data_IF_164331348093
#
_entry.id   IF_164331348093
#
_cell.length_a   1.000
_cell.length_b   1.000
_cell.length_c   1.000
_cell.angle_alpha   90.00
_cell.angle_beta   90.00
_cell.angle_gamma   90.00
#
_symmetry.space_group_name_H-M   'P 1'
#
loop_
_entity.id
_entity.type
_entity.pdbx_description
1 polymer ?
#
# COMPACT_ATOMS: atom_id res chain seq x y z
N UNK A 1 -15.22 -2.66 -17.30
CA UNK A 1 -15.30 -1.58 -18.08
C UNK A 1 -13.30 -1.40 -18.21
N UNK A 2 -12.99 -1.50 -18.91
CA UNK A 2 -11.68 -1.15 -19.01
C UNK A 2 -11.42 0.51 -19.82
N UNK A 3 -10.36 0.87 -18.92
CA UNK A 3 -10.46 2.43 -19.42
C UNK A 3 -9.78 2.15 -21.06
N UNK A 4 -10.36 2.94 -21.95
CA UNK A 4 -10.23 2.73 -23.62
C UNK A 4 -9.42 4.57 -23.18
N UNK A 5 -7.91 4.35 -23.85
CA UNK A 5 -7.85 5.06 -24.19
C UNK A 5 -8.60 6.45 -25.14
N UNK A 6 -8.73 7.61 -24.69
CA UNK A 6 -9.02 8.17 -26.23
C UNK A 6 -9.04 8.07 -27.50
N UNK A 7 -9.71 7.98 -27.95
CA UNK A 7 -9.49 7.43 -29.83
C UNK A 7 -8.52 8.45 -30.15
N UNK A 8 -8.35 9.60 -29.65
CA UNK A 8 -7.11 10.23 -30.69
C UNK A 8 -5.41 9.48 -30.27
N UNK A 9 -5.29 8.65 -29.50
CA UNK A 9 -4.57 7.83 -28.84
C UNK A 9 -4.50 6.34 -29.36
N UNK A 10 -5.11 5.88 -30.84
CA UNK A 10 -5.18 4.68 -30.76
C UNK A 10 -4.02 4.41 -30.97
N UNK A 11 -3.19 3.30 -30.73
CA UNK A 11 -1.68 3.01 -31.55
C UNK A 11 -1.02 3.77 -30.44
N UNK A 12 -0.88 4.54 -29.80
CA UNK A 12 0.26 5.17 -29.07
C UNK A 12 0.54 4.99 -27.51
N UNK A 13 -1.02 4.16 -26.63
CA UNK A 13 -1.33 4.12 -25.65
C UNK A 13 -1.47 2.41 -25.48
N UNK A 14 -1.57 2.08 -24.04
CA UNK A 14 -1.54 0.07 -24.10
C UNK A 14 -2.25 0.31 -22.97
N UNK A 15 -3.44 -0.75 -22.80
CA UNK A 15 -4.19 -0.53 -21.23
C UNK A 15 -3.43 -1.87 -20.40
N UNK A 16 -2.73 -2.67 -20.90
CA UNK A 16 -2.25 -3.64 -20.83
C UNK A 16 -0.65 -4.33 -21.21
N UNK A 17 -0.18 -4.31 -20.13
CA UNK A 17 1.29 -4.84 -20.40
C UNK A 17 1.28 -6.11 -20.17
N UNK A 18 2.09 -7.51 -20.58
CA UNK A 18 2.52 -8.55 -20.01
C UNK A 18 2.83 -8.92 -18.66
N UNK A 19 2.75 -8.13 -17.78
CA UNK A 19 3.70 -8.22 -16.16
C UNK A 19 2.49 -8.34 -15.71
N UNK A 20 3.06 -9.09 -14.63
CA UNK A 20 1.70 -9.37 -13.54
C UNK A 20 2.86 -8.82 -12.00
N UNK A 21 2.27 -8.25 -11.01
CA UNK A 21 2.96 -7.56 -10.37
C UNK A 21 2.84 -8.59 -8.77
N UNK A 22 1.84 -9.37 -8.62
CA UNK A 22 1.47 -10.35 -8.14
C UNK A 22 1.17 -9.15 -6.56
N UNK A 23 0.31 -8.75 -6.17
CA UNK A 23 0.12 -7.78 -5.20
C UNK A 23 -0.90 -8.55 -4.14
N UNK A 24 -0.90 -8.07 -2.80
CA UNK A 24 -2.08 -8.94 -1.96
C UNK A 24 -3.30 -9.02 -3.06
N UNK A 25 -3.96 -8.50 -3.61
CA UNK A 25 -5.43 -8.78 -4.38
C UNK A 25 -5.63 -10.36 -5.20
N UNK A 26 -4.14 -10.06 -5.63
CA UNK A 26 -4.05 -11.87 -6.17
C UNK A 26 -3.84 -13.15 -5.57
N UNK A 27 -3.66 -12.72 -4.11
CA UNK A 27 -3.52 -13.70 -3.17
C UNK A 27 -4.43 -13.76 -2.46
N UNK A 28 -5.94 -13.02 -2.54
CA UNK A 28 -6.83 -12.93 -1.45
C UNK A 28 -7.46 -14.40 -2.38
N UNK A 29 -8.23 -15.21 -1.12
CA UNK A 29 -9.67 -16.03 -1.66
C UNK A 29 -10.93 -15.66 -2.22
N UNK A 30 -11.14 -16.03 -3.40
CA UNK A 30 -12.20 -15.91 -4.14
C UNK A 30 -13.53 -15.91 -3.20
N UNK A 31 -14.23 -14.84 -3.08
CA UNK A 31 -15.86 -15.07 -2.42
C UNK A 31 -16.54 -15.71 -3.16
N UNK A 32 -16.83 -15.82 -4.05
CA UNK A 32 -17.27 -16.56 -4.92
C UNK A 32 -18.97 -14.95 -5.38
N UNK A 33 -18.71 -15.30 -6.47
CA UNK A 33 -20.72 -14.54 -6.44
C UNK A 33 -21.21 -14.71 -4.98
N UNK A 34 -22.04 -13.68 -4.35
CA UNK A 34 -22.78 -13.92 -3.15
C UNK A 34 -24.05 -14.89 -3.87
N UNK A 35 -24.30 -15.82 -2.98
CA UNK A 35 -25.68 -16.03 -3.13
C UNK A 35 -26.78 -14.51 -2.90
N UNK A 36 -27.80 -14.50 -4.09
CA UNK A 36 -28.40 -13.73 -4.07
C UNK A 36 -29.20 -13.88 -2.72
N UNK A 37 -29.33 -15.12 -2.35
CA UNK A 37 -30.63 -14.92 -1.40
C UNK A 37 -30.74 -14.33 -0.02
N UNK A 38 -29.37 -13.73 0.02
CA UNK A 38 -30.30 -12.59 1.40
C UNK A 38 -30.15 -11.58 1.55
N UNK A 39 -30.76 -11.21 0.42
CA UNK A 39 -31.67 -9.71 0.28
C UNK A 39 -32.89 -9.89 -0.10
N UNK A 40 -33.67 -9.54 0.86
CA UNK A 40 -35.43 -9.27 0.58
C UNK A 40 -35.57 -9.22 1.72
N UNK A 41 -35.55 -9.67 3.49
CA UNK A 41 -36.35 -9.35 4.22
C UNK A 41 -36.24 -8.06 5.27
N UNK A 42 -37.21 -7.67 4.96
CA UNK A 42 -36.94 -5.97 5.74
C UNK A 42 -36.82 -6.35 7.45
N UNK A 43 -36.05 -4.91 7.60
CA UNK A 43 -35.75 -5.01 9.18
C UNK A 43 -36.59 -5.39 10.07
N UNK A 44 -36.40 -6.65 10.52
CA UNK A 44 -37.46 -6.93 12.07
C UNK A 44 -37.25 -6.11 13.20
N UNK A 45 -35.70 -5.30 13.48
CA UNK A 45 -35.01 -4.88 14.16
C UNK A 45 -34.69 -3.31 14.06
N UNK A 46 -35.00 -2.15 14.40
CA UNK A 46 -34.02 -1.20 14.72
C UNK A 46 -32.54 -1.34 14.86
N UNK A 47 -31.97 -0.01 14.80
CA UNK A 47 -31.06 0.25 15.35
C UNK A 47 -30.59 1.43 16.66
N UNK A 48 -31.53 1.08 17.52
CA UNK A 48 -31.86 1.54 18.60
C UNK A 48 -31.38 3.18 18.81
N UNK A 49 -30.42 3.38 19.92
CA UNK A 49 -30.22 4.88 19.53
C UNK A 49 -29.59 5.12 18.90
N UNK A 50 -29.08 4.90 17.40
CA UNK A 50 -28.88 5.31 16.34
C UNK A 50 -29.62 6.10 15.03
N UNK A 51 -30.74 5.72 15.62
CA UNK A 51 -31.68 5.97 15.01
C UNK A 51 -32.33 7.41 15.57
N UNK A 52 -31.94 8.20 16.76
CA UNK A 52 -32.20 9.58 16.94
C UNK A 52 -31.90 10.30 16.07
N UNK A 53 -30.16 9.86 15.70
CA UNK A 53 -29.77 10.70 14.76
C UNK A 53 -30.07 10.73 13.72
N UNK A 54 -30.52 12.45 13.33
CA UNK A 54 -30.47 12.91 11.42
C UNK A 54 -29.92 12.14 10.33
N UNK A 55 -29.94 11.21 9.54
CA UNK A 55 -29.67 10.83 8.16
C UNK A 55 -27.91 11.23 8.35
N UNK A 56 -28.14 12.55 8.00
CA UNK A 56 -26.97 13.37 7.72
C UNK A 56 -25.66 13.22 8.54
N UNK A 57 -26.25 13.13 10.18
CA UNK A 57 -25.49 13.10 11.18
C UNK A 57 -24.82 11.76 11.04
N UNK A 58 -25.91 10.75 10.99
CA UNK A 58 -25.51 9.24 10.98
C UNK A 58 -24.54 8.95 10.29
N UNK A 59 -25.00 9.50 8.82
CA UNK A 59 -23.87 9.46 7.28
C UNK A 59 -22.41 9.84 7.92
N UNK A 60 -22.32 11.15 7.94
CA UNK A 60 -20.73 11.49 8.61
C UNK A 60 -20.49 10.37 9.48
N UNK A 61 -20.83 10.03 10.50
CA UNK A 61 -20.03 9.55 11.69
C UNK A 61 -19.83 7.97 11.08
N UNK A 62 -20.94 7.29 10.64
CA UNK A 62 -20.44 6.24 9.87
C UNK A 62 -19.11 6.39 8.67
N UNK A 63 -18.97 7.54 8.29
CA UNK A 63 -17.99 7.81 6.99
C UNK A 63 -16.58 7.86 7.81
N UNK A 64 -16.90 8.46 9.00
CA UNK A 64 -15.62 8.21 10.11
C UNK A 64 -14.83 7.26 10.74
N UNK A 65 -15.81 6.21 11.16
CA UNK A 65 -15.63 4.91 11.36
C UNK A 65 -14.09 4.28 10.53
N UNK A 66 -13.71 3.79 11.46
CA UNK A 66 -12.58 2.94 11.00
C UNK A 66 -13.28 1.72 10.04
N UNK A 67 -12.81 1.02 8.85
CA UNK A 67 -12.82 0.24 8.39
C UNK A 67 -13.38 -1.24 8.91
N UNK A 68 -12.83 -1.39 10.03
CA UNK A 68 -13.07 -2.82 10.95
C UNK A 68 -14.68 -2.43 11.55
N UNK A 69 -14.40 -1.65 12.32
CA UNK A 69 -15.90 -1.13 13.33
C UNK A 69 -16.84 -0.88 12.18
N UNK A 70 -17.06 -0.15 10.93
CA UNK A 70 -17.88 -0.45 9.74
C UNK A 70 -18.12 -1.35 9.01
N UNK A 71 -17.56 -2.34 9.47
CA UNK A 71 -17.43 -3.79 8.96
C UNK A 71 -18.65 -4.28 9.89
N UNK A 72 -17.90 -4.23 10.93
CA UNK A 72 -18.81 -5.13 12.36
C UNK A 72 -20.50 -4.55 12.45
N UNK A 73 -20.07 -3.01 12.23
CA UNK A 73 -21.68 -2.49 12.09
C UNK A 73 -22.60 -3.34 11.42
N UNK A 74 -21.97 -3.04 10.31
CA UNK A 74 -22.68 -3.64 8.96
C UNK A 74 -23.38 -5.13 9.09
N UNK A 75 -22.55 -5.47 10.21
CA UNK A 75 -22.98 -7.35 10.29
C UNK A 75 -23.82 -7.55 11.76
N UNK A 76 -24.22 -6.34 12.72
CA UNK A 76 -25.12 -6.27 13.36
C UNK A 76 -26.39 -6.96 13.35
N UNK A 77 -27.54 -5.67 12.29
CA UNK A 77 -28.49 -6.56 12.08
C UNK A 77 -28.83 -5.65 10.69
N UNK A 78 -29.84 -6.11 10.01
CA UNK A 78 -30.24 -5.83 8.47
C UNK A 78 -30.73 -3.89 8.52
N UNK A 79 -30.71 -3.87 9.61
CA UNK A 79 -30.84 -2.16 9.95
C UNK A 79 -29.79 -1.22 9.59
N UNK A 80 -28.49 -1.48 10.31
CA UNK A 80 -27.26 -1.20 10.31
C UNK A 80 -26.67 -1.68 9.18
N UNK A 81 -26.98 -2.89 8.72
CA UNK A 81 -26.51 -3.18 7.54
C UNK A 81 -27.29 -2.23 6.23
N UNK A 82 -28.08 -1.48 6.31
CA UNK A 82 -29.01 -0.57 5.37
C UNK A 82 -28.52 0.44 5.34
N UNK A 83 -28.01 1.14 6.51
CA UNK A 83 -27.27 2.27 6.88
C UNK A 83 -26.06 2.54 6.25
N UNK A 84 -25.05 1.35 6.35
CA UNK A 84 -23.87 1.37 5.54
C UNK A 84 -23.81 1.22 3.93
N UNK A 85 -25.26 0.58 3.94
CA UNK A 85 -24.88 -0.26 2.63
C UNK A 85 -25.57 1.26 1.63
N UNK A 86 -26.36 1.98 2.74
CA UNK A 86 -26.75 3.48 1.85
C UNK A 86 -25.71 4.18 2.02
N UNK A 87 -24.80 4.70 2.11
CA UNK A 87 -23.70 5.06 2.07
C UNK A 87 -22.76 5.12 0.53
N UNK A 88 -23.35 6.45 -0.39
CA UNK A 88 -23.23 6.18 -1.50
C UNK A 88 -21.25 6.08 -1.87
N UNK A 89 -20.23 6.84 -0.93
CA UNK A 89 -18.89 6.40 -0.97
C UNK A 89 -18.64 5.05 -0.15
N UNK A 90 -19.54 4.43 0.28
CA UNK A 90 -18.77 2.68 0.79
C UNK A 90 -19.98 2.33 -0.42
N UNK A 91 -20.49 2.25 -1.22
CA UNK A 91 -21.09 1.47 -2.42
C UNK A 91 -20.06 1.89 -3.35
N UNK A 92 -19.40 3.01 -3.54
CA UNK A 92 -18.16 3.39 -4.56
C UNK A 92 -16.93 2.53 -4.49
N UNK A 93 -16.69 2.36 -2.60
CA UNK A 93 -15.63 1.53 -2.46
C UNK A 93 -16.08 0.14 -2.61
N UNK A 94 -17.26 -0.54 -2.68
CA UNK A 94 -17.78 -1.87 -2.98
C UNK A 94 -17.78 -1.60 -3.99
N UNK A 95 -17.85 -1.05 -5.03
CA UNK A 95 -17.74 -1.41 -6.60
C UNK A 95 -16.62 -1.15 -7.43
N UNK A 96 -16.22 -0.47 -6.62
CA UNK A 96 -14.55 -0.04 -7.62
C UNK A 96 -13.22 -0.60 -6.74
N UNK A 97 -13.21 -1.06 -5.57
CA UNK A 97 -12.22 -1.15 -4.67
C UNK A 97 -12.54 -2.20 -3.48
N UNK A 98 -13.24 -2.88 -4.11
CA UNK A 98 -13.75 -3.95 -3.34
C UNK A 98 -12.52 -4.70 -2.92
N UNK A 99 -11.47 -5.00 -3.80
CA UNK A 99 -10.25 -6.06 -3.71
C UNK A 99 -9.28 -4.89 -2.41
N UNK A 100 -9.03 -3.75 -2.62
CA UNK A 100 -8.34 -2.98 -2.04
C UNK A 100 -9.08 -3.21 0.03
N UNK A 101 -10.59 -3.22 0.04
CA UNK A 101 -11.37 -3.03 1.33
C UNK A 101 -10.90 -4.88 1.17
N UNK A 102 -11.13 -5.41 1.00
CA UNK A 102 -11.09 -6.85 1.13
C UNK A 102 -9.50 -6.95 1.78
N UNK A 103 -8.41 -6.49 0.85
CA UNK A 103 -7.18 -6.37 1.25
C UNK A 103 -6.58 -5.78 2.61
N UNK A 104 -7.18 -4.66 3.04
CA UNK A 104 -7.15 -3.74 4.18
C UNK A 104 -8.06 -4.84 5.30
N UNK A 105 -8.86 -5.19 5.57
CA UNK A 105 -9.46 -6.49 6.19
C UNK A 105 -8.68 -7.28 6.42
N UNK A 106 -8.18 -8.13 5.22
CA UNK A 106 -7.53 -9.93 5.23
C UNK A 106 -5.96 -9.59 5.82
N UNK A 107 -5.73 -8.57 5.82
CA UNK A 107 -4.10 -7.82 6.11
C UNK A 107 -4.26 -7.16 7.73
N UNK A 108 -5.23 -7.23 8.64
CA UNK A 108 -5.68 -6.58 10.05
C UNK A 108 -5.65 -5.16 9.85
N UNK A 109 -5.29 -4.25 8.65
CA UNK A 109 -5.10 -2.66 8.70
C UNK A 109 -6.60 -1.87 8.74
N UNK A 110 -7.78 -2.65 8.62
CA UNK A 110 -8.95 -2.00 8.31
C UNK A 110 -9.63 -0.75 9.88
N UNK A 111 -8.75 -0.87 11.40
CA UNK A 111 -8.29 -0.22 12.39
C UNK A 111 -7.63 0.93 12.04
N UNK A 112 -7.06 1.30 11.02
CA UNK A 112 -6.14 2.59 10.58
C UNK A 112 -6.57 3.43 9.83
N UNK A 113 -7.70 2.58 8.75
CA UNK A 113 -8.10 3.25 8.30
C UNK A 113 -9.89 3.60 8.08
N UNK A 114 -9.99 4.93 7.87
CA UNK A 114 -11.31 5.46 7.68
C UNK A 114 -12.30 4.55 6.44
N UNK A 115 -13.15 4.93 6.40
CA UNK A 115 -14.32 5.00 5.53
C UNK A 115 -13.90 5.65 4.30
N UNK A 116 -14.17 7.33 5.05
CA UNK A 116 -13.91 8.36 4.07
C UNK A 116 -12.52 8.64 3.38
N UNK A 117 -11.16 8.07 4.54
CA UNK A 117 -9.82 8.05 3.87
C UNK A 117 -9.44 6.99 2.65
N UNK A 118 -10.34 5.96 2.78
CA UNK A 118 -10.31 5.00 1.70
C UNK A 118 -11.05 5.27 0.21
N UNK A 119 -12.61 5.82 0.20
CA UNK A 119 -13.02 6.89 -0.43
C UNK A 119 -12.26 8.16 -1.18
N UNK A 120 -11.69 9.01 -0.09
CA UNK A 120 -10.71 9.92 -1.16
C UNK A 120 -9.64 8.94 -1.74
N UNK A 121 -9.04 8.53 -1.06
CA UNK A 121 -7.43 7.93 -2.07
C UNK A 121 -8.02 7.20 -3.04
N UNK A 122 -9.67 6.33 -3.38
CA UNK A 122 -10.04 6.14 -4.54
C UNK A 122 -10.40 7.07 -5.26
N UNK A 123 -11.05 8.21 -4.99
CA UNK A 123 -11.33 9.60 -6.02
C UNK A 123 -10.00 10.52 -5.98
N UNK A 124 -8.37 9.71 -5.70
CA UNK A 124 -7.49 10.76 -5.93
C UNK A 124 -7.14 9.82 -7.30
N UNK A 125 -6.62 10.87 -8.19
CA UNK A 125 -5.81 10.11 -9.56
C UNK A 125 -4.02 10.21 -8.86
N UNK A 126 -3.78 11.02 -8.55
CA UNK A 126 -2.16 11.07 -8.32
C UNK A 126 -1.41 10.52 -7.46
N UNK A 127 -0.52 10.07 -7.76
CA UNK A 127 0.64 9.36 -6.72
C UNK A 127 1.16 10.87 -5.61
N UNK A 128 0.25 10.26 -4.26
CA UNK A 128 1.23 11.15 -3.19
C UNK A 128 2.62 11.76 -3.11
N UNK A 129 3.40 10.59 -3.52
CA UNK A 129 4.78 11.25 -3.61
C UNK A 129 5.57 11.74 -5.02
N UNK A 130 4.92 11.73 -5.87
CA UNK A 130 5.15 12.35 -7.01
C UNK A 130 4.49 13.24 -7.82
N UNK A 131 3.19 13.01 -8.26
CA UNK A 131 2.24 13.57 -8.92
C UNK A 131 1.79 12.82 -9.65
N UNK A 132 2.44 11.53 -10.25
CA UNK A 132 2.46 10.71 -11.49
C UNK A 132 0.99 9.84 -11.24
N UNK A 133 0.31 9.35 -12.22
CA UNK A 133 -0.78 8.55 -11.94
C UNK A 133 -0.14 7.47 -11.26
N UNK A 134 -1.52 7.61 -9.93
CA UNK A 134 -1.10 6.45 -8.82
C UNK A 134 -2.01 5.22 -9.16
N UNK A 135 -1.03 4.36 -9.81
CA UNK A 135 -2.26 2.83 -10.01
C UNK A 135 -2.46 1.76 -8.98
N UNK A 136 -1.85 2.22 -7.58
CA UNK A 136 -1.73 1.46 -6.34
C UNK A 136 -2.28 2.52 -4.96
N UNK A 137 -2.60 1.25 -4.32
CA UNK A 137 -3.41 1.87 -3.11
C UNK A 137 -2.27 1.18 -1.88
N UNK A 138 -1.23 1.70 -0.98
CA UNK A 138 -0.59 1.10 -0.28
C UNK A 138 -1.76 1.32 1.00
N UNK A 139 -1.95 0.27 1.71
CA UNK A 139 -3.18 -0.13 2.51
C UNK A 139 -2.60 -0.44 4.12
N UNK A 140 -1.37 0.19 4.40
CA UNK A 140 -1.32 -0.02 5.87
C UNK A 140 -1.74 1.58 6.52
N UNK A 141 -1.37 2.42 5.21
CA UNK A 141 -1.69 4.13 5.76
C UNK A 141 -2.69 4.90 4.39
N UNK A 142 -3.74 3.90 3.56
CA UNK A 142 -4.20 4.47 2.41
C UNK A 142 -3.44 5.32 1.59
N UNK A 143 -2.05 4.89 0.98
CA UNK A 143 -2.09 6.45 0.74
C UNK A 143 -2.05 5.59 -1.27
N UNK A 144 -1.91 6.60 -2.08
CA UNK A 144 -2.18 5.77 -3.56
C UNK A 144 -0.93 6.21 -3.71
N UNK A 145 -0.21 5.90 -4.36
CA UNK A 145 0.91 5.24 -4.96
C UNK A 145 1.41 4.72 -6.26
N UNK A 146 2.09 5.09 -7.46
CA UNK A 146 2.66 4.77 -8.43
C UNK A 146 3.51 3.58 -8.39
N UNK A 147 3.70 2.95 -9.52
CA UNK A 147 4.60 1.78 -9.19
C UNK A 147 6.21 1.99 -8.48
N UNK A 148 6.46 3.16 -9.62
CA UNK A 148 7.95 3.66 -9.41
C UNK A 148 8.34 4.14 -7.67
N UNK A 149 7.58 4.72 -7.14
CA UNK A 149 6.91 5.44 -5.84
C UNK A 149 7.21 4.04 -4.77
N UNK A 150 6.68 3.02 -5.32
CA UNK A 150 6.15 1.67 -4.68
C UNK A 150 7.56 0.92 -4.31
N UNK A 151 8.60 1.25 -5.49
CA UNK A 151 9.62 0.20 -5.75
C UNK A 151 10.65 0.74 -5.07
N UNK A 152 11.13 2.23 -5.19
CA UNK A 152 12.23 2.60 -5.02
C UNK A 152 12.32 3.70 -3.49
N UNK A 153 11.10 4.34 -3.28
CA UNK A 153 10.92 4.83 -1.91
C UNK A 153 10.52 4.29 -0.73
N UNK A 154 11.62 4.51 0.48
CA UNK A 154 11.71 3.64 1.80
C UNK A 154 10.25 3.48 2.52
N UNK A 155 9.63 4.95 2.39
CA UNK A 155 8.23 4.98 3.31
C UNK A 155 7.54 3.85 2.69
N UNK A 156 7.32 3.45 1.83
CA UNK A 156 6.42 2.68 1.24
C UNK A 156 7.24 0.98 1.45
N UNK A 157 8.17 0.39 2.13
CA UNK A 157 8.65 -0.75 2.26
C UNK A 157 8.61 -0.73 3.91
N UNK A 158 7.18 -1.81 4.50
CA UNK A 158 6.79 -2.47 5.53
C UNK A 158 7.85 -3.23 5.88
N UNK A 159 8.67 -3.20 7.27
CA UNK A 159 9.57 -3.39 7.90
C UNK A 159 8.89 -4.35 8.73
N UNK A 160 10.07 -5.41 9.41
CA UNK A 160 9.95 -6.21 10.27
C UNK A 160 10.00 -5.70 11.70
N UNK A 161 8.99 -5.91 12.52
CA UNK A 161 9.28 -5.31 14.05
C UNK A 161 11.09 -5.15 14.31
N UNK A 162 11.56 -6.43 14.20
CA UNK A 162 13.02 -6.23 14.72
C UNK A 162 13.99 -5.30 14.00
N UNK A 163 13.21 -5.19 12.79
CA UNK A 163 14.22 -4.46 11.36
C UNK A 163 13.52 -3.19 11.69
N UNK A 164 12.48 -2.31 12.27
CA UNK A 164 11.97 -0.94 12.46
C UNK A 164 12.64 -0.89 13.94
N UNK A 165 12.89 -1.30 15.23
CA UNK A 165 13.84 -1.41 16.18
C UNK A 165 14.82 -1.15 16.10
N UNK A 166 15.44 -1.42 15.08
CA UNK A 166 16.90 -1.65 15.33
C UNK A 166 16.99 -0.22 14.34
N UNK A 167 16.20 0.14 13.09
CA UNK A 167 16.76 0.79 12.24
C UNK A 167 16.09 2.62 12.94
N UNK A 168 15.29 2.39 13.34
CA UNK A 168 14.91 3.76 14.41
C UNK A 168 15.38 3.95 16.00
N UNK A 169 15.83 2.99 16.52
CA UNK A 169 16.03 3.10 17.60
C UNK A 169 14.92 2.63 19.12
N UNK A 170 13.86 2.22 18.29
CA UNK A 170 12.92 1.60 18.81
C UNK A 170 12.99 0.17 19.64
N UNK A 171 11.96 -0.07 20.61
CA UNK A 171 11.54 -1.01 21.55
C UNK A 171 10.48 -1.36 20.99
N UNK A 172 9.48 -3.05 21.30
CA UNK A 172 8.77 -3.27 20.99
C UNK A 172 7.39 -2.70 21.07
N UNK A 173 7.49 -1.89 22.20
CA UNK A 173 5.93 -1.26 22.62
C UNK A 173 5.72 0.13 22.07
N UNK A 174 6.90 0.52 21.54
CA UNK A 174 6.59 1.55 20.78
C UNK A 174 6.28 1.25 19.33
N UNK A 175 5.74 0.19 18.92
CA UNK A 175 5.19 -0.34 17.63
C UNK A 175 3.71 -0.49 18.04
N UNK A 176 3.56 -0.94 19.37
CA UNK A 176 2.14 -1.62 19.48
C UNK A 176 1.27 -0.93 18.76
N UNK A 177 1.08 1.02 18.89
CA UNK A 177 0.31 1.82 18.66
C UNK A 177 0.22 2.42 17.08
N UNK A 178 1.55 1.58 16.44
CA UNK A 178 1.65 2.03 14.91
C UNK A 178 1.28 1.49 14.17
N UNK A 179 0.56 1.74 12.91
CA UNK A 179 0.12 1.00 11.64
C UNK A 179 0.84 -0.37 11.68
N UNK A 180 0.31 -1.33 11.75
CA UNK A 180 0.75 -2.94 11.19
C UNK A 180 -0.14 -3.70 10.73
N UNK A 181 0.32 -4.51 9.95
CA UNK A 181 -0.04 -5.69 9.15
C UNK A 181 0.17 -7.25 9.55
N UNK A 182 -0.41 -8.04 9.02
CA UNK A 182 -0.18 -9.50 8.64
C UNK A 182 -0.07 -9.86 7.84
N UNK A 183 0.89 -10.33 7.04
CA UNK A 183 1.03 -10.82 5.47
C UNK A 183 -0.16 -11.88 5.75
N UNK A 184 -0.15 -12.27 4.47
CA UNK A 184 -1.37 -13.50 3.87
C UNK A 184 -0.23 -14.08 2.61
N UNK A 185 -0.07 -15.38 2.95
CA UNK A 185 0.60 -16.31 2.49
C UNK A 185 0.62 -16.58 1.29
N UNK A 186 1.53 -16.38 0.20
CA UNK A 186 1.42 -15.86 -1.17
C UNK A 186 2.57 -15.34 -1.94
N UNK A 187 2.19 -15.82 -3.38
CA UNK A 187 3.08 -15.30 -4.56
C UNK A 187 3.02 -13.60 -4.43
N UNK A 188 4.57 -12.92 -4.60
CA UNK A 188 4.41 -11.55 -4.46
C UNK A 188 5.33 -10.81 -5.47
N UNK A 189 5.24 -9.77 -5.51
CA UNK A 189 5.92 -8.80 -6.88
C UNK A 189 6.24 -9.91 -8.16
N UNK A 190 6.79 -8.80 -9.04
CA UNK A 190 7.12 -9.39 -10.28
C UNK A 190 8.33 -10.66 -10.23
N UNK A 191 8.65 -10.90 -9.25
CA UNK A 191 9.69 -11.64 -9.37
C UNK A 191 9.24 -12.46 -8.67
N UNK A 192 7.90 -13.06 -8.02
CA UNK A 192 7.04 -14.28 -8.16
C UNK A 192 7.91 -14.66 -6.69
N UNK A 193 8.25 -13.82 -5.96
CA UNK A 193 8.66 -14.57 -4.34
C UNK A 193 7.29 -14.86 -3.62
N UNK A 194 7.71 -15.99 -3.12
CA UNK A 194 6.68 -17.02 -1.78
C UNK A 194 6.93 -16.02 -0.41
N UNK A 195 5.98 -15.88 -0.27
CA UNK A 195 5.56 -15.45 1.84
C UNK A 195 5.03 -16.72 1.81
N UNK A 196 5.24 -18.06 2.91
CA UNK A 196 5.09 -19.13 3.12
C UNK A 196 4.02 -19.19 4.23
N UNK A 197 4.67 -18.11 4.95
CA UNK A 197 4.16 -17.83 6.79
C UNK A 197 3.24 -16.68 6.97
N UNK A 198 2.34 -16.37 7.70
CA UNK A 198 2.25 -14.68 7.79
C UNK A 198 3.38 -14.07 8.76
N UNK A 199 3.76 -13.00 8.80
CA UNK A 199 4.46 -12.41 9.37
C UNK A 199 3.79 -10.92 9.56
N UNK A 200 4.54 -9.82 10.59
CA UNK A 200 4.08 -8.88 10.86
C UNK A 200 5.09 -7.99 10.34
N UNK A 201 4.20 -6.71 10.03
CA UNK A 201 4.87 -5.73 9.13
C UNK A 201 4.34 -4.95 9.78
N UNK A 202 5.18 -3.32 9.81
CA UNK A 202 5.13 -2.10 10.54
C UNK A 202 5.30 -0.85 9.21
N UNK A 203 4.67 -0.05 9.35
CA UNK A 203 4.66 0.96 8.48
C UNK A 203 6.11 1.99 8.91
N UNK A 204 6.75 1.92 7.88
CA UNK A 204 7.84 2.89 7.82
C UNK A 204 8.34 3.80 8.33
N UNK A 205 7.01 4.92 7.41
CA UNK A 205 6.68 6.55 8.37
C UNK A 205 6.70 6.69 9.72
N UNK A 206 5.90 5.37 9.99
CA UNK A 206 4.96 5.72 11.30
C UNK A 206 6.58 5.66 12.02
N UNK A 207 6.55 4.39 12.24
CA UNK A 207 7.87 4.04 12.99
C UNK A 207 9.34 4.62 12.88
N UNK A 208 9.29 5.39 11.84
CA UNK A 208 10.53 6.47 11.11
C UNK A 208 10.17 7.59 12.84
N UNK A 209 8.87 8.21 12.32
CA UNK A 209 8.09 9.06 13.20
C UNK A 209 8.04 9.18 14.70
N UNK A 210 8.10 7.76 15.02
CA UNK A 210 7.90 7.24 16.54
C UNK A 210 9.27 7.34 17.18
N UNK A 211 10.70 6.93 15.89
CA UNK A 211 11.92 7.07 16.63
C UNK A 211 12.21 8.77 16.61
N UNK A 212 11.62 9.34 16.02
CA UNK A 212 11.86 11.22 16.09
C UNK A 212 11.09 11.52 17.04
N UNK A 213 9.82 10.70 17.13
CA UNK A 213 9.63 11.70 18.53
C UNK A 213 10.22 11.15 19.99
N UNK A 214 10.92 9.47 20.13
CA UNK A 214 11.81 9.46 20.76
C UNK A 214 12.64 9.96 21.31
N UNK A 215 13.20 10.15 20.09
CA UNK A 215 15.19 11.22 20.18
C UNK A 215 14.95 12.56 20.35
N UNK A 216 14.11 13.40 20.21
CA UNK A 216 13.25 14.70 20.06
C UNK A 216 13.81 15.39 18.19
N UNK A 217 13.96 14.27 17.51
CA UNK A 217 15.32 15.00 16.37
C UNK A 217 15.70 13.70 15.64
N UNK A 218 15.25 14.15 13.87
CA UNK A 218 15.75 13.19 13.25
C UNK A 218 17.46 12.49 13.36
N UNK A 219 18.39 13.91 13.30
CA UNK A 219 19.73 13.84 13.46
C UNK A 219 20.36 12.84 15.41
N UNK A 220 19.26 13.29 16.04
CA UNK A 220 19.44 12.71 16.95
C UNK A 220 19.04 10.98 17.39
N UNK A 221 18.02 10.54 16.69
CA UNK A 221 17.70 9.20 16.55
C UNK A 221 18.76 8.59 15.28
N UNK A 222 19.52 8.67 14.48
CA UNK A 222 20.44 8.67 13.87
C UNK A 222 21.87 8.36 14.74
N UNK A 223 22.00 9.40 15.40
CA UNK A 223 23.18 9.40 15.83
C UNK A 223 23.19 8.12 17.11
N UNK A 224 22.00 8.16 17.77
CA UNK A 224 21.58 6.91 18.75
C UNK A 224 22.09 5.58 17.84
N UNK A 225 20.99 5.18 17.65
CA UNK A 225 21.32 4.49 16.22
C UNK A 225 22.88 3.81 15.69
N UNK A 226 23.45 5.00 15.34
CA UNK A 226 24.62 4.63 14.81
C UNK A 226 25.69 4.16 15.97
N UNK A 227 25.72 5.00 16.83
CA UNK A 227 26.41 4.70 18.11
C UNK A 227 26.17 3.46 18.42
N UNK A 228 25.18 3.39 18.86
CA UNK A 228 24.35 1.60 19.07
C UNK A 228 25.08 0.34 18.02
N UNK A 229 25.27 0.66 16.83
CA UNK A 229 25.36 -0.27 15.88
C UNK A 229 27.03 -0.61 16.12
N UNK A 230 28.00 0.66 15.93
CA UNK A 230 28.97 0.74 16.24
C UNK A 230 29.49 -0.14 17.44
N UNK A 231 28.64 -0.17 18.44
CA UNK A 231 29.52 -0.70 19.68
C UNK A 231 29.04 -2.16 19.56
N UNK A 232 28.19 -2.67 18.76
CA UNK A 232 27.69 -4.14 18.60
C UNK A 232 28.64 -4.58 17.39
N UNK A 233 29.28 -4.15 16.72
CA UNK A 233 30.28 -4.34 15.76
C UNK A 233 31.79 -4.50 16.52
N UNK A 234 32.58 -3.42 17.43
CA UNK A 234 33.30 -3.71 17.65
C UNK A 234 33.30 -4.51 18.60
N UNK A 235 32.09 -4.72 19.99
CA UNK A 235 32.15 -5.76 20.63
C UNK A 235 32.29 -6.73 19.88
N UNK A 236 31.32 -7.43 18.43
CA UNK A 236 31.44 -8.73 17.27
C UNK A 236 32.96 -8.63 16.77
N UNK A 237 33.71 -7.69 16.98
CA UNK A 237 34.87 -7.91 16.48
C UNK A 237 35.91 -8.68 17.38
N UNK A 238 35.65 -7.80 17.81
CA UNK A 238 36.90 -8.04 19.48
C UNK A 238 36.65 -9.35 19.72
N UNK A 239 35.33 -9.98 20.23
CA UNK A 239 35.03 -11.71 19.78
C UNK A 239 35.76 -12.14 19.14
N UNK A 240 35.99 -11.85 18.05
CA UNK A 240 36.47 -12.83 16.92
C UNK A 240 38.34 -12.52 16.91
N UNK A 241 38.59 -11.89 17.37
CA UNK A 241 40.23 -11.65 18.28
C UNK A 241 40.29 -12.59 19.33
N UNK A 242 39.36 -13.03 19.88
CA UNK A 242 39.45 -13.57 21.56
C UNK A 242 39.86 -15.24 21.53
N UNK A 243 40.72 -15.21 22.55
CA UNK A 243 40.98 -17.09 21.93
C UNK A 243 40.38 -17.31 23.92
N UNK A 244 40.27 -18.31 24.25
CA UNK A 244 39.28 -18.91 24.96
C UNK A 244 40.63 -19.40 26.00
N UNK A 245 40.39 -20.04 27.39
CA UNK A 245 41.54 -20.03 28.00
C UNK A 245 42.53 -21.41 27.43
N UNK A 246 41.55 -22.30 26.70
CA UNK A 246 42.65 -23.30 25.74
C UNK A 246 43.16 -22.94 24.87
N UNK A 247 42.74 -21.63 24.24
CA UNK A 247 43.78 -20.46 23.32
C UNK A 247 43.11 -21.12 22.09
N UNK A 248 41.82 -21.76 22.34
CA UNK A 248 40.80 -21.95 20.70
C UNK A 248 39.92 -20.68 20.34
N UNK A 249 39.68 -20.14 19.27
CA UNK A 249 38.49 -19.39 19.04
C UNK A 249 37.12 -19.57 19.61
N UNK A 250 36.81 -18.24 20.21
CA UNK A 250 35.62 -18.11 20.63
C UNK A 250 34.41 -18.89 19.62
N UNK A 251 33.71 -19.40 19.74
CA UNK A 251 32.66 -19.60 19.07
C UNK A 251 32.32 -18.03 18.46
N UNK A 252 32.08 -17.97 17.23
CA UNK A 252 31.49 -16.60 16.77
C UNK A 252 30.06 -16.85 16.98
N UNK A 253 29.39 -15.49 17.39
CA UNK A 253 28.22 -15.11 17.37
C UNK A 253 27.93 -14.64 16.13
N UNK A 254 26.63 -14.75 15.39
CA UNK A 254 26.25 -13.98 14.48
C UNK A 254 26.60 -12.74 14.43
N UNK A 255 27.11 -11.85 13.19
CA UNK A 255 27.47 -10.48 13.45
C UNK A 255 26.00 -9.74 13.08
N UNK A 256 26.12 -8.72 14.11
CA UNK A 256 25.65 -7.96 14.16
C UNK A 256 24.68 -7.76 12.35
N UNK A 257 23.00 -7.54 12.25
CA UNK A 257 22.09 -7.19 10.81
C UNK A 257 22.55 -5.61 10.73
N UNK A 258 22.46 -5.52 9.37
CA UNK A 258 22.78 -4.24 8.84
C UNK A 258 21.61 -3.62 9.23
N UNK A 259 21.69 -2.15 9.40
CA UNK A 259 20.45 -0.75 9.54
C UNK A 259 19.71 -0.91 8.55
N UNK A 260 20.32 -1.07 7.22
CA UNK A 260 19.86 -0.91 5.77
C UNK A 260 20.37 -2.38 4.89
N UNK A 261 20.19 -3.28 4.90
CA UNK A 261 19.76 -4.61 4.24
C UNK A 261 19.58 -4.15 2.58
N UNK A 262 20.12 -4.64 1.86
CA UNK A 262 19.85 -4.94 0.49
C UNK A 262 18.39 -5.12 0.07
N UNK A 263 17.14 -3.90 -0.26
CA UNK A 263 15.82 -4.52 -0.22
C UNK A 263 15.65 -5.27 -1.36
N UNK A 264 16.16 -4.50 -2.58
CA UNK A 264 15.48 -5.47 -3.98
C UNK A 264 14.75 -4.87 -4.55
N UNK A 265 14.35 -3.99 -4.38
CA UNK A 265 13.36 -2.77 -4.70
C UNK A 265 12.37 -3.65 -5.13
N UNK A 266 12.04 -3.57 -6.91
CA UNK A 266 10.88 -4.51 -7.04
C UNK A 266 10.46 -6.16 -6.89
N UNK A 267 11.93 -6.53 -6.35
CA UNK A 267 11.58 -7.60 -6.20
C UNK A 267 11.72 -8.02 -4.81
N UNK A 268 11.32 -6.65 -3.47
CA UNK A 268 10.96 -7.19 -2.69
C UNK A 268 9.47 -7.40 -2.38
N UNK A 269 9.10 -8.87 -1.82
CA UNK A 269 7.14 -9.09 -1.64
C UNK A 269 7.18 -8.32 -0.55
N UNK A 270 7.62 -7.80 0.61
CA UNK A 270 6.76 -6.88 1.50
C UNK A 270 6.08 -5.67 0.29
N UNK A 271 6.64 -4.76 -0.34
CA UNK A 271 6.29 -4.00 -0.68
C UNK A 271 4.80 -4.59 -1.78
N UNK A 272 4.48 -5.32 -2.30
CA UNK A 272 3.42 -5.99 -2.66
C UNK A 272 2.55 -6.69 -2.12
N UNK A 273 3.08 -7.29 -0.68
CA UNK A 273 1.65 -7.68 0.00
C UNK A 273 1.26 -6.51 0.63
N UNK A 274 2.06 -5.38 0.69
CA UNK A 274 1.16 -4.22 1.10
C UNK A 274 0.40 -3.42 0.37
N UNK A 275 -0.18 -3.64 -0.91
CA UNK A 275 -0.51 -3.02 -1.83
C UNK A 275 -1.57 -3.54 -2.85
N UNK A 276 -2.86 -3.04 -2.95
CA UNK A 276 -3.96 -3.42 -4.33
C UNK A 276 -3.90 -2.71 -5.23
N UNK A 277 -3.94 -3.02 -6.19
CA UNK A 277 -4.29 -2.23 -7.84
C UNK A 277 -6.20 -1.38 -7.54
N UNK A 278 -5.79 -0.32 -7.27
CA UNK A 278 -7.17 0.40 -7.53
C UNK A 278 -7.30 1.30 -8.28
N UNK A 279 -8.36 1.19 -9.31
CA UNK A 279 -8.80 2.48 -10.60
C UNK A 279 -8.66 3.86 -9.91
N UNK A 280 -8.84 4.92 -10.38
CA UNK A 280 -9.45 6.49 -10.17
C UNK A 280 -10.76 6.38 -9.98
N UNK A 281 -11.45 6.50 -9.61
CA UNK A 281 -12.76 7.29 -9.42
C UNK A 281 -13.07 8.90 -9.58
N UNK A 282 -13.16 9.52 -10.82
CA UNK A 282 -13.60 10.73 -11.29
C UNK A 282 -14.84 10.85 -10.08
N UNK A 283 -14.81 11.79 -9.32
CA UNK A 283 -16.50 12.10 -8.67
C UNK A 283 -17.45 13.21 -9.79
N UNK A 284 -16.76 13.78 -10.12
CA UNK A 284 -17.26 14.49 -11.21
C UNK A 284 -18.20 13.55 -12.31
N UNK A 285 -17.52 13.59 -12.68
CA UNK A 285 -17.36 11.98 -14.29
C UNK A 285 -18.70 10.80 -14.05
N UNK A 286 -17.93 10.48 -12.22
CA UNK A 286 -18.61 9.05 -12.48
C UNK A 286 -17.79 7.80 -13.32
N UNK A 287 -17.25 8.62 -13.95
CA UNK A 287 -15.75 7.40 -14.44
C UNK A 287 -14.89 7.04 -13.73
N UNK A 288 -14.54 5.78 -14.43
CA UNK A 288 -13.81 4.89 -13.71
C UNK A 288 -12.54 5.10 -14.42
N UNK A 289 -11.04 5.51 -14.20
CA UNK A 289 -9.83 5.49 -14.87
C UNK A 289 -8.87 4.17 -14.60
N UNK A 290 -8.23 3.17 -15.38
CA UNK A 290 -7.29 2.82 -14.71
C UNK A 290 -5.67 3.22 -15.02
N UNK A 291 -5.52 4.46 -15.81
CA UNK A 291 -4.48 4.58 -16.27
C UNK A 291 -3.87 3.45 -17.43
N UNK A 292 -3.09 4.22 -18.61
CA UNK A 292 -2.91 3.58 -19.65
C UNK A 292 -1.23 4.02 -19.52
N UNK A 293 -0.55 2.61 -19.98
CA UNK A 293 1.08 3.03 -20.85
C UNK A 293 0.78 3.53 -21.86
N UNK A 294 2.31 4.12 -22.04
CA UNK A 294 2.86 4.71 -23.33
C UNK A 294 4.08 3.47 -23.95
N UNK A 295 3.27 3.35 -25.74
CA UNK A 295 3.90 2.57 -26.32
C UNK A 295 5.31 2.87 -26.60
N UNK A 296 5.60 3.82 -26.79
CA UNK A 296 7.15 4.75 -26.88
C UNK A 296 7.64 4.70 -25.82
N UNK A 297 7.51 4.09 -24.71
CA UNK A 297 8.60 4.07 -23.19
C UNK A 297 8.47 2.19 -23.16
N UNK A 298 8.05 1.29 -23.98
CA UNK A 298 8.21 -0.07 -23.62
C UNK A 298 9.15 -0.03 -23.25
N UNK A 299 10.29 0.09 -24.00
CA UNK A 299 11.18 -0.56 -24.09
C UNK A 299 12.81 0.32 -22.95
N UNK A 300 12.05 1.49 -22.57
CA UNK A 300 12.94 2.24 -21.81
C UNK A 300 12.74 1.70 -20.11
N UNK A 301 14.05 2.24 -18.75
CA UNK A 301 13.58 1.85 -17.69
C UNK A 301 14.24 3.30 -16.91
N UNK A 302 14.35 4.42 -17.84
CA UNK A 302 15.13 5.51 -17.25
C UNK A 302 13.39 6.70 -17.30
N UNK A 303 13.09 7.50 -16.54
CA UNK A 303 12.76 8.53 -16.21
C UNK A 303 13.04 10.03 -17.84
N UNK A 304 11.99 10.46 -18.03
CA UNK A 304 10.70 10.68 -18.20
C UNK A 304 10.37 9.02 -18.56
N UNK A 305 10.89 8.22 -19.70
CA UNK A 305 10.22 7.21 -20.41
C UNK A 305 9.89 5.65 -20.02
N UNK A 306 10.47 5.99 -18.26
CA UNK A 306 10.12 4.20 -17.61
C UNK A 306 8.62 3.68 -17.90
N UNK A 307 8.99 2.74 -18.81
CA UNK A 307 8.15 1.44 -19.17
C UNK A 307 6.75 1.20 -17.97
N UNK A 308 6.79 1.73 -16.97
CA UNK A 308 6.06 1.20 -15.76
C UNK A 308 5.25 2.05 -15.08
N UNK A 309 5.41 3.53 -16.31
CA UNK A 309 4.94 5.17 -15.78
C UNK A 309 3.29 4.54 -16.41
N UNK A 310 2.05 5.16 -15.79
CA UNK A 310 0.86 4.89 -15.69
C UNK A 310 0.84 6.21 -15.97
N UNK A 311 -0.07 6.50 -17.50
CA UNK A 311 -0.73 7.93 -17.58
C UNK A 311 -2.20 7.98 -17.40
N UNK A 312 -2.62 9.26 -17.43
CA UNK A 312 -4.26 9.82 -17.33
C UNK A 312 -3.80 10.42 -18.25
N UNK A 313 -5.41 10.67 -18.92
CA UNK A 313 -5.42 11.61 -20.38
C UNK A 313 -4.69 12.95 -20.04
N UNK A 314 -4.75 14.10 -19.09
CA UNK A 314 -4.28 14.80 -18.91
C UNK A 314 -2.80 14.73 -19.07
N UNK A 315 -2.23 13.68 -18.00
CA UNK A 315 -0.77 13.61 -17.70
C UNK A 315 -0.36 13.02 -19.12
N UNK A 316 -0.61 12.32 -20.11
CA UNK A 316 -0.21 11.93 -21.15
C UNK A 316 0.45 12.85 -22.34
N UNK A 317 -1.02 13.92 -22.17
CA UNK A 317 -0.36 14.91 -23.24
C UNK A 317 0.71 15.69 -23.05
N UNK A 318 0.81 16.21 -21.30
CA UNK A 318 1.98 16.70 -20.81
C UNK A 318 3.05 15.92 -21.49
N UNK A 319 3.24 14.47 -20.90
CA UNK A 319 4.47 13.24 -21.39
C UNK A 319 4.74 13.57 -23.23
N UNK A 320 3.68 13.57 -24.05
CA UNK A 320 4.14 13.47 -25.41
C UNK A 320 4.37 15.19 -25.33
N UNK A 321 4.35 16.08 -25.03
CA UNK A 321 4.52 17.45 -25.33
C UNK A 321 6.68 17.33 -24.84
N UNK A 322 6.77 16.57 -23.70
CA UNK A 322 8.00 16.83 -23.41
C UNK A 322 9.09 15.94 -24.08
N UNK A 323 8.42 14.76 -24.78
CA UNK A 323 9.37 13.55 -24.87
C UNK A 323 9.30 13.27 -26.16
N UNK A 324 8.30 13.94 -26.98
CA UNK A 324 8.10 14.01 -28.29
C UNK A 324 6.89 12.87 -28.82
N UNK A 325 7.08 12.91 -30.12
CA UNK A 325 5.40 12.83 -30.98
C UNK A 325 6.10 10.74 -30.11
N UNK A 326 4.91 10.20 -30.47
CA UNK A 326 5.38 8.54 -30.99
C UNK A 326 5.10 7.68 -32.32
N UNK A 327 6.62 7.59 -33.33
CA UNK A 327 6.26 7.12 -34.71
C UNK A 327 7.16 5.89 -34.68
N UNK A 328 6.47 4.66 -35.29
CA UNK A 328 6.82 3.27 -34.84
C UNK A 328 7.72 2.78 -33.98
N UNK A 329 6.64 3.17 -32.72
CA UNK A 329 6.34 2.21 -31.26
C UNK A 329 7.83 3.29 -30.57
N UNK A 330 8.44 4.34 -31.22
CA UNK A 330 9.34 4.86 -30.08
C UNK A 330 9.34 6.42 -30.54
N UNK A 331 9.37 6.62 -28.98
CA UNK A 331 9.49 8.78 -29.33
C UNK A 331 10.49 8.84 -30.27
N UNK A 332 10.31 10.58 -31.28
CA UNK A 332 10.67 10.85 -32.08
C UNK A 332 11.65 12.37 -30.53
N UNK A 333 12.42 12.05 -30.88
CA UNK A 333 13.15 13.55 -30.33
C UNK A 333 12.94 14.57 -31.22
N UNK A 334 12.60 16.10 -30.48
CA UNK A 334 12.49 16.77 -31.58
C UNK A 334 14.10 17.43 -31.50
#
# INVERSE_FOLDING_TARGET
MTATPPARWEGLTCTQRRIKDFTLDDNLPDLGTPAETSRRHEPVAGAGALEVLPIEILHEVLLQLDLRSLTYLRLVNRRTMGFVDALPQYSDIIRHASNALRGILAIGTGSWISCKALHTSLCTARCELCGDFGGYLYLLTCKRVCFLCLSLNDVLLPLPPSHACRKFGLKRHHLADLPQMKTVPGTYSPNRKKILKSDTLVDHECARLAGINLYGSLAAMEQSVLQKQARMLEAYNARQTGRDSSGRPVRARRRPPALDPFDGQSGNPHRFVAIARVPWLDRASRRVERGFYCVGCEKSSRKPYHWRILFAADTFEEHLANCGEIRDGKHCTT
#
